data_IF_449219494726
#
_entry.id   IF_449219494726
#
_cell.length_a   1.000
_cell.length_b   1.000
_cell.length_c   1.000
_cell.angle_alpha   90.00
_cell.angle_beta   90.00
_cell.angle_gamma   90.00
#
_symmetry.space_group_name_H-M   'P 1'
#
loop_
_entity.id
_entity.type
_entity.pdbx_description
1 polymer ?
#
# COMPACT_ATOMS: atom_id res chain seq x y z
N UNK A 1 0.21 15.25 -9.50
CA UNK A 1 0.92 14.57 -8.88
C UNK A 1 1.51 15.22 -7.66
N UNK A 2 0.82 14.53 -6.14
CA UNK A 2 0.99 15.65 -4.97
C UNK A 2 2.29 15.47 -4.29
N UNK A 3 2.21 15.85 -3.56
CA UNK A 3 3.78 16.18 -2.71
C UNK A 3 4.11 14.31 -2.01
N UNK A 4 3.24 13.78 -1.51
CA UNK A 4 3.14 12.62 -1.03
C UNK A 4 3.21 11.37 -2.20
N UNK A 5 2.81 11.54 -3.48
CA UNK A 5 2.89 10.71 -4.51
C UNK A 5 4.11 10.41 -4.69
N UNK A 6 4.68 11.96 -4.99
CA UNK A 6 6.34 12.10 -5.24
C UNK A 6 7.04 11.31 -4.42
N UNK A 7 7.01 11.66 -2.70
CA UNK A 7 7.99 10.86 -1.75
C UNK A 7 7.89 9.43 -2.25
N UNK A 8 6.92 9.07 -2.05
CA UNK A 8 6.46 7.17 -2.38
C UNK A 8 7.15 6.84 -3.32
N UNK A 9 7.27 7.69 -4.42
CA UNK A 9 7.76 7.46 -5.53
C UNK A 9 8.98 7.39 -5.49
N UNK A 10 9.90 8.31 -4.89
CA UNK A 10 11.16 8.53 -4.53
C UNK A 10 11.62 7.92 -4.03
N UNK A 11 10.52 7.03 -2.54
CA UNK A 11 11.48 5.87 -1.42
C UNK A 11 11.51 4.31 -2.63
N UNK A 12 10.87 4.58 -3.82
CA UNK A 12 10.93 2.95 -4.74
C UNK A 12 9.58 2.67 -4.76
N UNK A 13 8.97 3.50 -4.13
CA UNK A 13 7.42 2.41 -4.92
C UNK A 13 6.77 2.64 -6.01
N UNK A 14 6.21 1.88 -6.57
CA UNK A 14 5.31 1.98 -7.84
C UNK A 14 3.90 1.54 -7.50
N UNK A 15 2.74 1.82 -8.41
CA UNK A 15 1.76 1.52 -8.13
C UNK A 15 1.23 0.15 -9.14
N UNK A 16 1.30 -1.06 -8.51
CA UNK A 16 0.49 -1.92 -8.77
C UNK A 16 -0.81 -2.36 -9.20
N UNK A 17 -1.54 -2.02 -8.34
CA UNK A 17 -3.20 -2.25 -8.06
C UNK A 17 -3.19 -0.99 -7.74
N UNK A 18 -4.79 -0.34 -8.47
CA UNK A 18 -5.40 0.83 -7.93
C UNK A 18 -6.80 0.65 -8.53
N UNK A 19 -7.99 0.52 -7.28
CA UNK A 19 -9.09 0.31 -7.58
C UNK A 19 -10.08 1.40 -6.91
N UNK A 20 -10.39 2.62 -7.26
CA UNK A 20 -11.17 3.25 -6.67
C UNK A 20 -12.69 3.14 -5.94
N UNK A 21 -13.13 2.12 -7.09
CA UNK A 21 -14.26 1.42 -7.06
C UNK A 21 -14.45 1.01 -5.05
N UNK A 22 -13.66 0.19 -5.14
CA UNK A 22 -13.39 -0.63 -4.00
C UNK A 22 -12.35 -0.15 -2.90
N UNK A 23 -11.71 1.32 -2.81
CA UNK A 23 -11.39 1.89 -2.09
C UNK A 23 -10.04 1.07 -1.80
N UNK A 24 -9.03 0.74 -2.79
CA UNK A 24 -7.97 0.01 -2.75
C UNK A 24 -6.95 0.21 -3.49
N UNK A 25 -6.02 0.49 -3.20
CA UNK A 25 -4.65 0.63 -3.92
C UNK A 25 -3.44 0.03 -3.15
N UNK A 26 -2.56 -0.89 -4.21
CA UNK A 26 -1.31 -1.54 -4.03
C UNK A 26 0.07 -0.92 -3.99
N UNK A 27 0.56 -0.45 -3.51
CA UNK A 27 2.38 0.15 -4.06
C UNK A 27 2.90 -1.05 -3.87
N UNK A 28 4.28 -1.64 -4.85
CA UNK A 28 5.56 -2.37 -4.54
C UNK A 28 6.72 -1.85 -4.83
N UNK A 29 7.57 -2.01 -3.84
CA UNK A 29 8.34 -2.06 -4.32
C UNK A 29 9.60 -2.88 -4.56
N UNK A 30 9.68 -3.45 -5.67
CA UNK A 30 10.65 -4.72 -6.13
C UNK A 30 11.94 -5.01 -5.50
N UNK A 31 12.56 -3.36 -5.13
CA UNK A 31 14.02 -3.81 -4.56
C UNK A 31 13.91 -4.16 -3.12
N UNK A 32 13.18 -3.48 -2.61
CA UNK A 32 13.24 -4.21 -1.38
C UNK A 32 12.20 -5.44 -0.74
N UNK A 33 11.69 -6.01 -1.56
CA UNK A 33 10.28 -7.00 -1.53
C UNK A 33 9.56 -6.84 -0.55
N UNK A 34 8.71 -5.68 -0.91
CA UNK A 34 8.00 -5.12 -0.05
C UNK A 34 6.54 -4.43 -1.13
N UNK A 35 5.08 -4.90 -0.69
CA UNK A 35 4.10 -4.36 -0.96
C UNK A 35 3.16 -3.31 0.20
N UNK A 36 2.87 -2.59 -0.13
CA UNK A 36 2.14 -1.61 0.92
C UNK A 36 0.38 -1.66 -0.07
N UNK A 37 -0.33 -1.78 1.31
CA UNK A 37 -1.70 -2.31 0.74
C UNK A 37 -2.54 -0.64 1.35
N UNK A 38 -3.06 -0.27 0.72
CA UNK A 38 -3.85 0.93 1.18
C UNK A 38 -5.51 0.58 1.14
N UNK A 39 -6.07 0.29 2.41
CA UNK A 39 -7.78 0.21 2.02
C UNK A 39 -8.27 1.26 2.84
N UNK A 40 -9.66 1.39 2.44
CA UNK A 40 -10.65 2.68 3.27
C UNK A 40 -11.98 2.35 2.95
N UNK A 41 -12.89 2.86 4.06
CA UNK A 41 -14.11 2.45 3.60
C UNK A 41 -14.68 3.91 3.32
N UNK A 42 -15.95 3.94 2.63
CA UNK A 42 -16.59 5.53 2.46
C UNK A 42 -17.05 5.98 3.16
N UNK A 43 -17.95 5.12 4.61
CA UNK A 43 -18.20 5.46 5.77
C UNK A 43 -17.36 5.96 6.55
N UNK A 44 -16.35 5.89 6.72
CA UNK A 44 -14.98 6.35 7.84
C UNK A 44 -15.05 5.25 8.67
N UNK A 45 -15.32 4.44 8.27
CA UNK A 45 -15.77 3.26 9.64
C UNK A 45 -14.14 2.44 10.21
N UNK A 46 -13.02 2.58 9.06
CA UNK A 46 -12.05 2.11 9.43
C UNK A 46 -10.94 2.07 8.13
N UNK A 47 -9.87 2.12 8.19
CA UNK A 47 -8.71 2.45 7.59
C UNK A 47 -8.29 0.92 7.29
N UNK A 48 -7.16 0.63 6.55
CA UNK A 48 -5.62 -0.50 6.97
C UNK A 48 -4.54 0.15 5.89
N UNK A 49 -3.78 -0.62 6.58
CA UNK A 49 -2.00 0.22 5.75
C UNK A 49 -2.02 -1.00 6.55
N UNK A 50 -1.45 -2.35 5.46
CA UNK A 50 -0.26 -3.52 5.46
C UNK A 50 0.79 -3.61 4.76
N UNK A 51 1.90 -3.72 5.06
CA UNK A 51 3.42 -4.48 4.72
C UNK A 51 3.39 -5.17 5.15
N UNK A 52 3.89 -6.04 3.72
CA UNK A 52 4.78 -7.43 3.40
C UNK A 52 5.03 -7.70 2.43
N UNK A 53 5.71 -8.43 1.98
CA UNK A 53 6.40 -9.34 1.31
C UNK A 53 6.05 -9.27 -0.05
N UNK A 54 6.80 -9.54 -1.34
CA UNK A 54 5.83 -9.06 -2.64
C UNK A 54 5.69 -10.70 -2.52
N UNK A 55 4.56 -11.05 -2.81
CA UNK A 55 4.00 -12.41 -3.32
C UNK A 55 3.95 -12.79 -4.80
N UNK A 56 5.35 -13.68 -4.93
CA UNK A 56 5.90 -13.87 -6.05
C UNK A 56 5.72 -15.74 -6.47
N UNK A 57 5.56 -16.65 -5.53
CA UNK A 57 6.27 -17.76 -5.35
C UNK A 57 4.66 -18.35 -5.11
N UNK A 58 4.35 -19.48 -5.60
CA UNK A 58 3.39 -20.46 -5.18
C UNK A 58 4.22 -21.55 -4.18
N UNK A 59 3.53 -22.02 -3.06
CA UNK A 59 3.72 -23.26 -2.58
C UNK A 59 3.32 -24.44 -3.59
N UNK A 60 3.17 -25.79 -2.99
CA UNK A 60 3.23 -26.90 -3.61
C UNK A 60 1.75 -27.07 -3.66
N UNK A 61 0.43 -26.26 -3.11
CA UNK A 61 -0.35 -26.52 -2.93
C UNK A 61 -1.21 -25.21 -3.71
N UNK A 62 -0.17 -24.27 -4.30
CA UNK A 62 -0.81 -22.86 -4.99
C UNK A 62 -0.79 -22.03 -4.50
N UNK A 63 -0.50 -21.75 -3.35
CA UNK A 63 -0.96 -20.90 -1.76
C UNK A 63 0.44 -20.03 -2.10
N UNK A 64 0.43 -18.51 -2.34
CA UNK A 64 1.56 -17.85 -2.24
C UNK A 64 1.72 -17.64 -0.92
N UNK A 65 2.89 -17.27 -0.53
CA UNK A 65 3.32 -16.94 1.14
C UNK A 65 3.84 -15.67 1.35
N UNK A 66 2.77 -14.83 1.68
CA UNK A 66 3.19 -13.41 2.34
C UNK A 66 3.47 -13.15 3.61
N UNK A 67 5.08 -12.26 3.99
CA UNK A 67 4.97 -12.20 5.26
C UNK A 67 5.05 -11.07 5.36
N UNK A 68 4.28 -10.44 6.74
CA UNK A 68 4.41 -9.22 7.30
C UNK A 68 6.10 -8.42 6.83
N UNK A 69 6.11 -7.45 6.54
CA UNK A 69 7.26 -6.72 6.61
C UNK A 69 7.10 -5.06 7.45
N UNK A 70 8.44 -5.12 8.35
CA UNK A 70 8.23 -3.48 8.85
C UNK A 70 8.42 -2.29 8.12
N UNK A 71 7.87 -1.29 8.50
CA UNK A 71 7.85 -0.42 8.18
C UNK A 71 8.75 0.57 8.50
N UNK A 72 9.32 1.32 8.45
CA UNK A 72 10.02 2.92 9.13
C UNK A 72 9.15 3.95 9.36
N UNK A 73 9.89 4.83 10.13
CA UNK A 73 8.99 5.37 10.23
C UNK A 73 8.56 6.24 9.73
N UNK A 74 9.52 6.71 8.71
CA UNK A 74 9.26 7.51 7.60
C UNK A 74 8.54 7.05 6.52
N UNK A 75 8.51 5.87 6.45
CA UNK A 75 7.19 5.02 5.45
C UNK A 75 5.98 4.98 5.74
N UNK A 76 5.79 5.15 7.30
CA UNK A 76 4.15 4.96 8.03
C UNK A 76 3.82 6.25 7.55
N UNK A 77 4.63 7.50 8.02
CA UNK A 77 4.07 8.97 7.99
C UNK A 77 3.71 8.98 6.87
N UNK A 78 4.43 8.62 5.65
CA UNK A 78 3.97 9.21 4.11
C UNK A 78 3.06 8.23 3.76
N UNK A 79 2.89 6.64 4.40
CA UNK A 79 1.68 6.10 3.67
C UNK A 79 0.30 6.52 4.36
N UNK A 80 0.93 6.77 5.80
CA UNK A 80 -0.59 7.27 6.06
C UNK A 80 -1.06 8.95 5.99
N UNK A 81 -0.12 9.38 5.52
CA UNK A 81 -0.68 10.92 4.70
C UNK A 81 -1.74 10.27 3.51
N UNK A 82 -0.95 9.60 3.31
CA UNK A 82 -1.45 9.19 1.54
C UNK A 82 -2.86 8.61 1.63
N UNK A 83 -3.31 7.62 2.78
CA UNK A 83 -4.30 7.20 2.93
C UNK A 83 -5.00 8.52 3.37
N UNK A 84 -5.05 9.53 4.32
CA UNK A 84 -5.52 10.26 4.36
C UNK A 84 -6.02 11.24 3.36
N UNK A 85 -5.35 11.44 2.32
CA UNK A 85 -5.48 12.11 0.73
C UNK A 85 -6.84 11.33 0.31
N UNK A 86 -6.40 10.31 -0.04
CA UNK A 86 -7.21 9.49 -0.47
C UNK A 86 -9.11 9.16 -0.03
N UNK A 87 -8.77 9.15 1.41
CA UNK A 87 -10.05 8.79 2.03
C UNK A 87 -10.68 10.57 2.03
N UNK A 88 -10.28 11.27 1.94
CA UNK A 88 -11.16 12.60 1.65
C UNK A 88 -11.46 13.14 0.25
N UNK A 89 -10.93 12.02 -0.80
CA UNK A 89 -11.40 12.27 -2.04
C UNK A 89 -12.58 11.25 -2.28
N UNK A 90 -12.72 10.56 -1.65
CA UNK A 90 -13.69 9.66 -1.58
C UNK A 90 -15.09 10.13 -1.09
N UNK A 91 -14.85 11.24 -0.39
CA UNK A 91 -16.29 12.08 0.16
C UNK A 91 -16.88 13.07 -0.51
#
# INVERSE_FOLDING_TARGET
MTDTEKQIENMGYEIRVIDMLNNYIVYENKKEDQEIILEWDDEDQYCLLFSETISREKDWLGHTRQMPKALNICELEIFTARLRELRERSK
#
